data_IF_248716957303
#
_entry.id   IF_248716957303
#
_cell.length_a   1.000
_cell.length_b   1.000
_cell.length_c   1.000
_cell.angle_alpha   90.00
_cell.angle_beta   90.00
_cell.angle_gamma   90.00
#
_symmetry.space_group_name_H-M   'P 1'
#
loop_
_entity.id
_entity.type
_entity.pdbx_description
1 polymer ?
#
# COMPACT_ATOMS: atom_id res chain seq x y z
N UNK A 1 16.26 12.99 4.40
CA UNK A 1 16.88 13.34 5.41
C UNK A 1 17.37 12.19 6.85
N UNK A 2 15.81 11.52 7.22
CA UNK A 2 15.64 10.31 7.70
C UNK A 2 16.43 9.36 7.40
N UNK A 3 17.05 8.86 6.15
CA UNK A 3 17.32 7.70 5.92
C UNK A 3 18.99 7.80 5.73
N UNK A 4 19.67 8.99 5.59
CA UNK A 4 21.64 9.08 6.13
C UNK A 4 22.09 8.98 7.44
N UNK A 5 21.16 9.00 8.07
CA UNK A 5 20.69 8.79 9.87
C UNK A 5 21.04 7.33 10.15
N UNK A 6 20.45 6.33 9.43
CA UNK A 6 20.63 4.68 9.82
C UNK A 6 21.74 4.29 9.22
N UNK A 7 22.71 4.89 8.00
CA UNK A 7 23.92 4.28 7.30
C UNK A 7 25.14 3.72 8.04
N UNK A 8 25.06 4.52 9.13
CA UNK A 8 26.30 4.11 10.06
C UNK A 8 25.80 3.02 11.08
N UNK A 9 24.28 2.87 11.34
CA UNK A 9 23.88 1.96 12.61
C UNK A 9 23.98 0.18 12.37
N UNK A 10 24.49 -0.34 13.71
CA UNK A 10 24.34 -1.29 13.63
C UNK A 10 23.46 -1.95 13.06
N UNK A 11 23.81 -3.27 12.00
CA UNK A 11 22.27 -3.61 11.09
C UNK A 11 20.79 -4.33 12.07
N UNK A 12 21.04 -4.56 13.28
CA UNK A 12 19.72 -4.37 14.48
C UNK A 12 18.56 -3.47 14.47
N UNK A 13 19.46 -2.31 15.13
CA UNK A 13 19.02 -0.70 15.16
C UNK A 13 18.11 -0.78 13.58
N UNK A 14 18.30 -0.99 12.57
CA UNK A 14 17.67 -0.83 11.37
C UNK A 14 16.87 -2.11 11.42
N UNK A 15 16.98 -3.33 11.20
CA UNK A 15 15.92 -4.04 11.64
C UNK A 15 14.78 -3.72 12.32
N UNK A 16 14.92 -3.16 13.60
CA UNK A 16 14.00 -2.83 14.54
C UNK A 16 13.51 -2.18 14.13
N UNK A 17 14.31 -1.14 13.84
CA UNK A 17 13.97 0.29 13.17
C UNK A 17 12.35 0.23 12.36
N UNK A 18 13.13 -0.66 11.00
CA UNK A 18 12.18 -1.26 10.09
C UNK A 18 11.05 -1.80 10.23
N UNK A 19 11.42 -3.10 11.61
CA UNK A 19 10.07 -3.30 12.11
C UNK A 19 8.97 -2.57 12.80
N UNK A 20 8.98 -1.84 13.46
CA UNK A 20 8.05 -0.99 13.94
C UNK A 20 7.82 0.30 13.33
N UNK A 21 8.64 0.95 12.07
CA UNK A 21 8.01 1.61 10.86
C UNK A 21 7.14 1.28 10.09
N UNK A 22 7.18 -0.24 9.67
CA UNK A 22 6.69 -1.44 8.72
C UNK A 22 5.47 -1.41 9.11
N UNK A 23 5.34 -2.28 10.44
CA UNK A 23 4.23 -2.42 11.22
C UNK A 23 3.08 -1.55 11.63
N UNK A 24 3.71 -0.43 11.92
CA UNK A 24 2.77 0.89 12.24
C UNK A 24 2.32 1.50 11.16
N UNK A 25 2.99 1.35 10.26
CA UNK A 25 2.60 2.11 8.75
C UNK A 25 1.23 0.83 8.24
N UNK A 26 1.26 -0.32 8.40
CA UNK A 26 0.79 -1.24 7.37
C UNK A 26 -0.83 -1.37 8.64
N UNK A 27 -0.39 -1.47 9.99
CA UNK A 27 -1.89 -0.88 10.92
C UNK A 27 -2.58 -0.06 10.53
N UNK A 28 -1.75 1.41 10.32
CA UNK A 28 -2.58 2.57 9.62
C UNK A 28 -3.36 2.88 8.71
N UNK A 29 -2.41 2.07 7.20
CA UNK A 29 -3.57 1.51 6.27
C UNK A 29 -3.91 0.70 6.62
N UNK A 30 -4.57 -0.24 7.04
CA UNK A 30 -5.34 -1.08 7.62
C UNK A 30 -6.45 -0.71 8.26
N UNK A 31 -6.41 -0.28 9.42
CA UNK A 31 -7.52 0.77 10.08
C UNK A 31 -7.76 2.35 8.67
N UNK A 32 -7.23 2.51 8.04
CA UNK A 32 -7.77 3.88 7.40
C UNK A 32 -8.86 3.14 6.29
N UNK A 33 -8.69 1.94 5.76
CA UNK A 33 -9.44 1.41 4.72
C UNK A 33 -10.74 0.69 5.40
N UNK A 34 -10.18 0.23 6.51
CA UNK A 34 -12.02 -0.15 7.34
C UNK A 34 -12.50 1.48 7.52
N UNK A 35 -12.00 2.18 7.84
CA UNK A 35 -12.59 3.67 8.23
C UNK A 35 -13.26 3.77 6.68
N UNK A 36 -12.49 3.97 5.62
CA UNK A 36 -13.03 4.35 4.57
C UNK A 36 -13.93 3.73 3.44
N UNK A 37 -13.60 2.32 3.62
CA UNK A 37 -14.40 1.27 2.69
C UNK A 37 -15.29 0.14 3.47
N UNK A 38 -15.15 0.32 4.93
CA UNK A 38 -15.65 -1.01 5.55
C UNK A 38 -14.89 -2.46 5.09
N UNK A 39 -13.46 -2.17 4.91
CA UNK A 39 -13.35 -3.45 4.47
C UNK A 39 -11.49 -3.29 4.75
N UNK A 40 -10.92 -4.24 4.78
CA UNK A 40 -9.62 -4.54 5.16
C UNK A 40 -9.16 -5.26 4.22
N UNK A 41 -7.96 -4.98 2.81
CA UNK A 41 -7.57 -5.58 2.05
C UNK A 41 -6.47 -7.09 2.66
N UNK A 42 -6.39 -7.40 3.91
CA UNK A 42 -5.76 -8.47 4.23
C UNK A 42 -6.32 -8.82 6.05
N UNK A 43 -6.19 -9.95 6.16
CA UNK A 43 -6.13 -10.85 7.55
C UNK A 43 -5.18 -11.32 8.46
N UNK A 44 -4.62 -11.05 9.18
CA UNK A 44 -3.64 -12.02 10.03
C UNK A 44 -4.13 -12.28 11.07
N UNK A 45 -5.49 -12.76 11.89
CA UNK A 45 -6.08 -13.37 12.69
C UNK A 45 -5.42 -14.80 12.77
N UNK A 46 -5.14 -15.11 12.14
CA UNK A 46 -4.71 -16.65 11.91
C UNK A 46 -3.63 -17.02 12.31
N UNK A 47 -3.03 -15.91 12.69
CA UNK A 47 -1.23 -15.86 12.62
C UNK A 47 -1.21 -15.44 13.92
N UNK A 48 -0.21 -16.33 14.58
CA UNK A 48 0.53 -16.31 15.78
C UNK A 48 1.01 -14.40 15.80
N UNK A 49 0.47 -13.93 17.35
CA UNK A 49 1.38 -12.28 17.60
C UNK A 49 0.46 -11.30 16.89
N UNK A 50 -0.52 -11.54 16.37
CA UNK A 50 -1.33 -10.42 15.55
C UNK A 50 -1.84 -9.51 16.34
N UNK A 51 -1.61 -8.54 16.04
CA UNK A 51 -2.30 -7.16 16.71
C UNK A 51 -3.87 -7.07 15.95
N UNK A 52 -4.71 -7.38 16.10
CA UNK A 52 -6.32 -6.82 15.54
C UNK A 52 -6.38 -7.50 13.96
N UNK A 53 -5.40 -8.83 14.02
CA UNK A 53 -5.52 -8.70 12.65
C UNK A 53 -5.16 -8.34 11.25
N UNK A 54 -4.63 -7.01 11.79
CA UNK A 54 -4.05 -5.76 10.96
C UNK A 54 -2.54 -5.91 10.98
N UNK A 55 -2.08 -6.30 11.92
CA UNK A 55 -0.29 -6.87 11.48
C UNK A 55 -0.09 -8.21 12.45
N UNK A 56 1.32 -8.65 12.30
CA UNK A 56 1.48 -9.77 12.84
C UNK A 56 3.03 -10.10 12.72
N UNK A 57 3.53 -10.62 13.63
CA UNK A 57 5.19 -10.31 13.99
C UNK A 57 6.11 -10.48 12.82
N UNK A 58 5.40 -11.95 12.53
CA UNK A 58 6.14 -13.00 11.25
C UNK A 58 6.39 -11.47 9.74
N UNK A 59 5.46 -10.63 9.68
CA UNK A 59 5.51 -9.49 8.86
C UNK A 59 5.91 -8.60 9.27
N UNK A 60 6.27 -8.14 10.55
CA UNK A 60 7.06 -7.23 11.12
C UNK A 60 8.16 -7.23 10.98
N UNK A 61 8.93 -8.65 10.95
CA UNK A 61 9.86 -8.63 10.87
C UNK A 61 10.42 -9.03 9.66
N UNK A 62 9.71 -9.33 8.51
CA UNK A 62 10.14 -9.09 7.69
C UNK A 62 10.24 -7.40 6.69
N UNK A 63 8.94 -6.67 7.13
CA UNK A 63 9.75 -4.48 7.36
C UNK A 63 10.66 -4.46 7.47
N UNK A 64 11.17 -5.53 8.46
CA UNK A 64 12.95 -5.45 9.20
C UNK A 64 13.42 -5.86 8.57
N UNK A 65 13.61 -6.59 7.64
CA UNK A 65 14.21 -6.96 6.64
C UNK A 65 14.74 -6.27 5.59
N UNK A 66 13.22 -6.09 5.28
CA UNK A 66 13.54 -4.80 3.80
C UNK A 66 13.96 -3.37 4.03
N UNK A 67 13.85 -2.81 5.22
CA UNK A 67 14.33 -1.68 5.68
C UNK A 67 15.89 -1.91 5.67
N UNK A 68 16.37 -2.91 6.40
CA UNK A 68 18.07 -3.51 6.09
C UNK A 68 18.50 -3.59 4.43
N UNK A 69 17.99 -3.91 3.86
CA UNK A 69 17.93 -4.73 2.27
C UNK A 69 18.00 -3.17 1.52
N UNK A 70 16.91 -2.28 1.95
CA UNK A 70 16.91 -1.01 1.37
C UNK A 70 17.67 -0.19 1.48
N UNK A 71 17.71 0.21 2.89
CA UNK A 71 19.14 0.78 3.13
C UNK A 71 20.41 0.61 3.18
N UNK A 72 21.11 -0.63 3.14
CA UNK A 72 22.21 -1.14 2.89
C UNK A 72 22.68 -1.07 1.47
N UNK A 73 21.55 -1.72 1.06
CA UNK A 73 21.66 -1.84 -0.81
C UNK A 73 21.25 -1.22 -2.25
N UNK A 74 19.51 -1.27 -2.04
CA UNK A 74 18.85 -0.64 -2.75
C UNK A 74 18.79 0.64 -2.97
N UNK A 75 18.60 1.40 -1.76
CA UNK A 75 18.79 3.00 -1.80
C UNK A 75 20.38 3.07 -2.23
N UNK A 76 21.38 3.21 -1.88
CA UNK A 76 22.47 3.34 -2.37
C UNK A 76 22.94 3.54 -3.58
N UNK A 77 22.12 1.84 -4.24
CA UNK A 77 22.32 2.13 -5.65
C UNK A 77 21.09 2.77 -6.42
N UNK A 78 19.90 2.82 -6.44
CA UNK A 78 19.22 3.53 -6.58
C UNK A 78 19.81 4.94 -6.88
N UNK A 79 20.17 5.91 -5.94
CA UNK A 79 20.80 6.85 -5.24
C UNK A 79 21.81 7.40 -6.73
N UNK A 80 22.32 6.06 -6.82
CA UNK A 80 23.42 6.40 -7.77
C UNK A 80 23.20 6.82 -9.15
N UNK A 81 22.05 6.11 -9.60
CA UNK A 81 21.47 5.91 -11.33
C UNK A 81 20.61 7.60 -11.30
N UNK A 82 19.68 8.09 -9.68
CA UNK A 82 18.90 9.15 -10.07
C UNK A 82 19.62 10.61 -10.14
N UNK A 83 21.00 10.27 -9.27
CA UNK A 83 21.68 11.43 -9.49
C UNK A 83 22.70 11.51 -10.43
N UNK A 84 22.20 10.67 -11.88
CA UNK A 84 22.50 10.74 -13.33
C UNK A 84 21.98 11.65 -13.92
N UNK A 85 20.51 11.42 -13.57
CA UNK A 85 19.22 12.11 -13.85
C UNK A 85 19.61 13.72 -14.04
N UNK A 86 19.59 14.46 -15.28
CA UNK A 86 19.58 16.53 -15.03
C UNK A 86 18.34 16.57 -14.58
N UNK A 87 18.63 17.55 -13.61
CA UNK A 87 17.86 18.07 -12.91
C UNK A 87 16.33 18.81 -13.38
N UNK A 88 16.31 18.93 -14.47
CA UNK A 88 15.01 19.27 -15.10
C UNK A 88 14.26 18.19 -15.74
N UNK A 89 14.69 17.06 -16.27
CA UNK A 89 14.02 15.96 -16.59
C UNK A 89 13.37 15.03 -15.29
N UNK A 90 14.66 15.26 -14.24
CA UNK A 90 14.07 14.71 -13.21
C UNK A 90 13.28 15.66 -12.18
N UNK A 91 12.77 16.35 -12.76
CA UNK A 91 11.51 17.26 -11.99
C UNK A 91 10.56 17.23 -12.28
N UNK A 92 10.51 16.82 -14.06
CA UNK A 92 9.30 16.58 -15.24
C UNK A 92 9.01 15.37 -14.88
N UNK A 93 9.75 14.55 -14.73
CA UNK A 93 9.36 12.42 -14.12
C UNK A 93 8.85 12.61 -13.23
N UNK A 94 9.73 13.42 -12.32
CA UNK A 94 8.89 13.24 -11.02
C UNK A 94 7.18 13.27 -10.67
N UNK A 95 6.65 15.08 -11.24
CA UNK A 95 5.59 15.30 -11.75
C UNK A 95 4.72 13.85 -12.25
N UNK A 96 5.42 13.49 -13.48
CA UNK A 96 4.86 12.75 -14.16
C UNK A 96 3.97 11.44 -13.59
N UNK A 97 5.70 10.76 -12.60
CA UNK A 97 4.77 9.76 -11.10
C UNK A 97 4.26 10.01 -10.31
N UNK A 98 3.98 11.24 -10.05
CA UNK A 98 3.10 11.84 -9.05
C UNK A 98 1.83 12.00 -9.36
N UNK A 99 1.50 12.21 -11.07
CA UNK A 99 0.58 12.49 -11.36
C UNK A 99 -0.54 11.06 -11.56
N UNK A 100 0.49 10.07 -12.54
CA UNK A 100 0.26 8.70 -12.86
C UNK A 100 -0.01 7.88 -11.41
N UNK A 101 0.22 8.04 -10.25
CA UNK A 101 0.03 7.41 -8.60
C UNK A 101 -1.13 8.27 -8.39
N UNK A 102 -1.69 9.72 -8.21
CA UNK A 102 -2.81 10.38 -8.00
C UNK A 102 -4.08 9.58 -8.81
N UNK A 103 -3.70 9.46 -10.37
CA UNK A 103 -4.70 9.01 -10.66
C UNK A 103 -5.04 7.35 -10.33
N UNK A 104 -3.92 6.48 -10.41
CA UNK A 104 -4.01 5.01 -10.43
C UNK A 104 -5.30 5.11 -8.81
N UNK A 105 -4.36 5.56 -7.99
CA UNK A 105 -5.50 5.98 -6.46
C UNK A 105 -6.76 6.39 -6.70
N UNK A 106 -7.00 7.27 -7.81
CA UNK A 106 -8.61 7.90 -7.63
C UNK A 106 -9.32 6.62 -8.44
N UNK A 107 -8.79 6.48 -9.44
CA UNK A 107 -9.37 4.96 -9.98
C UNK A 107 -9.80 3.64 -9.47
N UNK A 108 -8.58 3.32 -8.43
CA UNK A 108 -8.56 2.53 -7.39
C UNK A 108 -9.76 2.57 -6.54
N UNK A 109 -9.90 3.65 -5.54
CA UNK A 109 -11.26 4.53 -5.34
C UNK A 109 -12.11 4.31 -5.39
N UNK A 110 -12.14 4.60 -6.81
CA UNK A 110 -13.47 4.99 -7.57
C UNK A 110 -14.19 3.28 -7.74
N UNK A 111 -13.64 2.29 -8.07
CA UNK A 111 -13.61 0.73 -8.21
C UNK A 111 -13.92 -0.11 -7.17
N UNK A 112 -13.57 0.69 -5.87
CA UNK A 112 -13.76 -0.18 -4.66
C UNK A 112 -15.14 0.52 -3.84
N UNK A 113 -15.35 1.92 -4.20
CA UNK A 113 -16.54 2.49 -3.73
C UNK A 113 -17.81 1.65 -4.55
N UNK A 114 -17.51 1.66 -6.25
CA UNK A 114 -18.49 0.89 -6.62
C UNK A 114 -18.46 -0.61 -6.86
N UNK A 115 -17.76 -1.41 -6.39
CA UNK A 115 -17.86 -3.30 -5.61
C UNK A 115 -18.55 -3.07 -4.50
N UNK A 116 -18.62 -2.25 -3.76
CA UNK A 116 -19.29 -2.25 -2.42
C UNK A 116 -20.66 -2.00 -2.14
N UNK A 117 -21.08 -0.78 -2.95
CA UNK A 117 -21.96 -0.31 -3.55
C UNK A 117 -22.76 -2.05 -4.10
N UNK A 118 -22.22 -2.26 -5.18
CA UNK A 118 -23.27 -3.56 -5.79
C UNK A 118 -23.09 -4.69 -4.89
N UNK A 119 -21.95 -4.62 -3.62
CA UNK A 119 -22.44 -5.84 -2.72
C UNK A 119 -23.76 -6.00 -1.97
N UNK A 120 -23.80 -3.86 -1.20
CA UNK A 120 -25.08 -3.89 -0.84
C UNK A 120 -26.20 -3.29 -1.95
N UNK A 121 -26.18 -3.77 -3.07
CA UNK A 121 -27.28 -3.95 -4.26
C UNK A 121 -27.44 -2.31 -4.65
N UNK A 122 -26.65 -1.86 -4.94
CA UNK A 122 -27.07 -0.64 -5.22
C UNK A 122 -26.72 -0.38 -6.90
N UNK A 123 -27.52 -0.10 -7.61
CA UNK A 123 -27.44 -0.25 -9.14
C UNK A 123 -26.79 1.08 -9.38
N UNK A 124 -26.11 1.20 -10.68
CA UNK A 124 -25.74 2.52 -11.12
C UNK A 124 -26.35 3.72 -11.14
N UNK A 125 -25.93 4.95 -10.60
CA UNK A 125 -26.31 6.23 -11.11
C UNK A 125 -26.93 6.81 -12.72
N UNK A 126 -25.55 6.71 -13.28
CA UNK A 126 -24.87 7.17 -13.99
C UNK A 126 -24.74 6.50 -15.24
N UNK A 127 -24.25 6.66 -16.44
CA UNK A 127 -23.63 5.97 -17.42
C UNK A 127 -22.28 5.91 -17.22
N UNK A 128 -21.33 6.27 -16.61
CA UNK A 128 -20.21 6.78 -15.87
C UNK A 128 -19.90 5.55 -15.12
N UNK A 129 -21.16 5.50 -14.06
CA UNK A 129 -20.59 4.11 -12.85
C UNK A 129 -21.13 2.98 -13.42
N UNK A 130 -21.86 2.80 -14.85
CA UNK A 130 -21.97 1.91 -15.76
C UNK A 130 -20.60 1.30 -16.24
N UNK A 131 -20.57 2.54 -16.95
CA UNK A 131 -18.72 2.01 -17.53
C UNK A 131 -17.53 1.67 -16.55
N UNK A 132 -17.92 1.70 -15.33
CA UNK A 132 -17.17 1.20 -14.31
C UNK A 132 -17.38 0.40 -13.63
N UNK A 133 -18.58 0.04 -13.78
CA UNK A 133 -19.46 -1.44 -13.24
C UNK A 133 -18.59 -2.90 -14.26
N UNK A 134 -18.62 -2.18 -15.66
CA UNK A 134 -18.16 -3.12 -16.99
C UNK A 134 -16.68 -3.02 -17.08
N UNK A 135 -16.37 -2.76 -16.15
CA UNK A 135 -14.71 -2.45 -16.55
C UNK A 135 -13.98 -3.08 -15.39
N UNK A 136 -14.69 -3.17 -13.89
CA UNK A 136 -14.62 -4.03 -12.85
C UNK A 136 -15.32 -4.73 -12.24
N UNK A 137 -16.12 -6.02 -13.13
CA UNK A 137 -17.05 -6.62 -12.60
C UNK A 137 -16.32 -7.23 -10.90
N UNK A 138 -17.08 -7.68 -10.28
CA UNK A 138 -16.93 -8.39 -9.21
C UNK A 138 -15.34 -9.75 -9.31
N UNK A 139 -16.03 -10.54 -10.47
CA UNK A 139 -14.68 -11.54 -10.60
C UNK A 139 -13.18 -10.79 -10.41
N UNK A 140 -13.25 -10.01 -11.42
CA UNK A 140 -11.92 -8.39 -11.82
C UNK A 140 -11.42 -8.18 -9.98
N UNK A 141 -12.13 -7.62 -9.62
CA UNK A 141 -12.31 -7.10 -8.41
C UNK A 141 -11.88 -7.95 -7.37
N UNK A 142 -11.81 -9.38 -6.97
CA UNK A 142 -11.74 -10.51 -6.60
C UNK A 142 -10.59 -11.03 -6.88
N UNK A 143 -9.48 -10.85 -8.07
CA UNK A 143 -8.68 -11.36 -8.91
C UNK A 143 -7.70 -10.28 -8.11
N UNK A 144 -8.00 -8.57 -8.03
CA UNK A 144 -7.36 -8.09 -7.79
C UNK A 144 -6.70 -7.46 -6.33
N UNK A 145 -7.92 -8.15 -5.49
CA UNK A 145 -7.79 -8.05 -4.03
C UNK A 145 -8.44 -9.42 -3.24
N UNK A 146 -7.66 -10.36 -3.95
CA UNK A 146 -8.09 -11.71 -3.38
C UNK A 146 -7.69 -12.22 -1.53
N UNK A 147 -7.52 -11.37 -0.96
CA UNK A 147 -7.41 -11.45 0.39
C UNK A 147 -7.88 -9.76 1.42
N UNK A 148 -9.26 -9.97 0.32
CA UNK A 148 -9.89 -8.48 0.91
C UNK A 148 -11.55 -8.83 1.61
N UNK A 149 -11.26 -8.69 2.97
CA UNK A 149 -12.30 -8.73 4.01
C UNK A 149 -13.26 -7.55 4.27
N UNK A 150 -14.86 -8.00 3.99
CA UNK A 150 -15.41 -6.85 4.60
C UNK A 150 -15.75 -6.84 5.62
N UNK A 151 -15.94 -6.16 6.53
CA UNK A 151 -15.98 -5.99 8.10
C UNK A 151 -17.36 -5.67 8.67
N UNK A 152 -18.73 -5.42 7.48
CA UNK A 152 -20.24 -5.49 7.48
C UNK A 152 -20.22 -6.57 7.43
N UNK A 153 -20.38 -7.92 8.13
CA UNK A 153 -21.00 -8.84 8.35
C UNK A 153 -20.56 -9.15 10.18
#
# INVERSE_FOLDING_TARGET
>A
LCFRRFQGRGGVRVLLGGALVGAGYEYLCSWLQEVLFGACFWDYSHLPFNLNGRICLLYSIFWGVLGVLWIKRLYPLMAKWILKIPNRVGKALTWVVFAFFVLDAAVTCLALARWIQRMDDIPPQNAFMEFVDERFTDERMEKIFPGMVFTGE
#
